data_IF_215748004663
#
_entry.id   IF_215748004663
#
_cell.length_a   1.000
_cell.length_b   1.000
_cell.length_c   1.000
_cell.angle_alpha   90.00
_cell.angle_beta   90.00
_cell.angle_gamma   90.00
#
_symmetry.space_group_name_H-M   'P 1'
#
loop_
_entity.id
_entity.type
_entity.pdbx_description
1 polymer ?
#
# COMPACT_ATOMS: atom_id res chain seq x y z
N UNK A 1 -3.59 -24.38 -1.60
CA UNK A 1 -3.24 -23.26 -2.79
C UNK A 1 -2.33 -22.21 -2.17
N UNK A 2 -1.43 -21.72 -1.84
CA UNK A 2 -0.47 -20.34 -1.35
C UNK A 2 -1.30 -19.32 -2.14
N UNK A 3 -2.06 -18.37 -1.54
CA UNK A 3 -2.65 -17.50 -1.65
C UNK A 3 -1.21 -16.50 -1.65
N UNK A 4 -0.96 -16.11 -3.41
CA UNK A 4 0.38 -14.84 -2.84
C UNK A 4 -0.14 -13.81 -2.95
N UNK A 5 0.16 -13.20 -1.38
CA UNK A 5 0.17 -11.85 -0.98
C UNK A 5 0.40 -10.90 -2.26
N UNK A 6 -0.47 -10.33 -2.88
CA UNK A 6 0.43 -9.25 -3.39
C UNK A 6 0.77 -7.93 -2.64
N UNK A 7 2.48 -8.00 -3.05
CA UNK A 7 3.02 -6.88 -2.27
C UNK A 7 2.76 -5.99 -3.11
N UNK A 8 2.66 -4.34 -2.72
CA UNK A 8 2.65 -3.23 -3.10
C UNK A 8 3.40 -2.13 -2.58
N UNK A 9 4.49 -1.74 -3.49
CA UNK A 9 4.78 -0.45 -3.13
C UNK A 9 4.42 1.04 -3.48
N UNK A 10 3.88 1.95 -1.84
CA UNK A 10 2.95 2.93 -2.78
C UNK A 10 4.53 4.08 -2.57
N UNK A 11 4.78 4.51 -3.77
CA UNK A 11 5.45 5.76 -3.63
C UNK A 11 4.51 7.04 -3.71
N UNK A 12 4.32 7.96 -2.49
CA UNK A 12 3.71 9.05 -2.75
C UNK A 12 4.08 10.15 -1.72
N UNK A 13 3.89 11.12 -2.44
CA UNK A 13 4.48 12.70 -1.72
C UNK A 13 3.60 13.42 -0.81
N UNK A 14 2.02 13.21 -1.13
CA UNK A 14 1.22 13.90 -0.12
C UNK A 14 0.50 12.87 0.55
N UNK A 15 1.29 13.28 2.27
CA UNK A 15 0.93 12.11 2.97
C UNK A 15 -0.24 11.86 3.40
N UNK A 16 -1.65 12.42 3.01
CA UNK A 16 -3.07 12.86 3.52
C UNK A 16 -3.14 11.57 2.20
N UNK A 17 -3.47 11.35 1.13
CA UNK A 17 -3.78 10.86 0.34
C UNK A 17 -3.07 9.90 0.42
N UNK A 18 -1.52 9.22 0.20
CA UNK A 18 -0.92 8.12 0.71
C UNK A 18 -1.30 7.50 2.14
N UNK A 19 -1.68 7.98 2.86
CA UNK A 19 -2.52 7.39 3.85
C UNK A 19 -3.59 6.72 3.86
N UNK A 20 -4.28 7.46 3.00
CA UNK A 20 -5.78 6.46 3.26
C UNK A 20 -6.11 5.81 1.91
N UNK A 21 -4.98 5.67 0.53
CA UNK A 21 -5.10 4.39 -0.41
C UNK A 21 -4.22 3.84 0.17
N UNK A 22 -3.37 3.53 1.18
CA UNK A 22 -2.74 2.91 2.07
C UNK A 22 -3.52 1.73 2.82
N UNK A 23 -4.70 2.96 3.44
CA UNK A 23 -5.75 1.78 4.27
C UNK A 23 -6.84 1.23 3.35
N UNK A 24 -6.86 1.62 1.88
CA UNK A 24 -8.15 1.07 1.31
C UNK A 24 -7.15 -0.05 0.40
N UNK A 25 -5.93 -0.26 0.45
CA UNK A 25 -5.50 -1.35 0.10
C UNK A 25 -4.88 -2.44 0.60
N UNK A 26 -4.93 -2.31 2.69
CA UNK A 26 -4.48 -3.01 3.21
C UNK A 26 -6.15 -4.17 3.88
N UNK A 27 -6.93 -3.00 3.15
CA UNK A 27 -8.37 -3.63 3.64
C UNK A 27 -9.29 -5.15 2.65
N UNK A 28 -8.11 -4.06 1.08
CA UNK A 28 -8.25 -5.50 0.52
C UNK A 28 -7.30 -6.45 0.88
N UNK A 29 -6.38 -6.70 1.64
CA UNK A 29 -5.67 -7.88 1.81
C UNK A 29 -4.26 -8.25 1.01
N UNK A 30 -3.99 -6.59 0.72
CA UNK A 30 -2.80 -6.30 -0.06
C UNK A 30 -1.79 -5.91 1.02
N UNK A 31 -0.27 -6.52 1.06
CA UNK A 31 0.48 -6.25 1.89
C UNK A 31 1.17 -4.80 0.93
N UNK A 32 1.14 -3.92 2.14
CA UNK A 32 1.23 -2.04 1.52
C UNK A 32 2.58 -1.92 2.03
N UNK A 33 3.91 -1.78 1.65
CA UNK A 33 4.82 -0.76 1.70
C UNK A 33 4.79 0.74 1.29
N UNK A 34 4.96 1.40 1.87
CA UNK A 34 4.75 2.90 1.75
C UNK A 34 5.62 3.85 1.65
N UNK A 35 6.27 4.51 1.00
CA UNK A 35 7.97 4.68 0.75
C UNK A 35 7.59 6.46 0.65
N UNK A 36 8.06 7.85 1.25
CA UNK A 36 7.59 9.04 0.76
C UNK A 36 8.41 9.68 -0.09
N UNK A 37 9.37 8.68 -0.66
CA UNK A 37 10.60 8.79 -1.60
C UNK A 37 11.06 7.60 -2.13
N UNK A 38 11.30 7.66 -3.38
CA UNK A 38 12.13 6.38 -4.10
C UNK A 38 13.73 6.70 -4.16
#
# INVERSE_FOLDING_TARGET
MEEQNKKILLVEDDPNFGTVLKDYLIMNDYDVVHAKNG
#
